data_IF_599974033702
#
_entry.id   IF_599974033702
#
_cell.length_a   1.000
_cell.length_b   1.000
_cell.length_c   1.000
_cell.angle_alpha   90.00
_cell.angle_beta   90.00
_cell.angle_gamma   90.00
#
_symmetry.space_group_name_H-M   'P 1'
#
loop_
_entity.id
_entity.type
_entity.pdbx_description
1 polymer ?
#
# COMPACT_ATOMS: atom_id res chain seq x y z
N UNK A 1 -7.17 -20.16 13.56
CA UNK A 1 -5.86 -19.48 13.38
C UNK A 1 -5.68 -20.46 11.68
N UNK A 2 -6.81 -19.61 10.99
CA UNK A 2 -6.26 -20.45 9.49
C UNK A 2 -5.06 -19.51 9.08
N UNK A 3 -4.43 -20.69 8.38
CA UNK A 3 -2.92 -20.20 7.39
C UNK A 3 -3.43 -19.16 7.27
N UNK A 4 -2.74 -18.16 6.79
CA UNK A 4 -2.40 -16.83 6.16
C UNK A 4 -1.84 -17.70 4.91
N UNK A 5 -2.42 -18.00 3.93
CA UNK A 5 -2.18 -19.04 2.47
C UNK A 5 -0.93 -17.79 2.06
N UNK A 6 0.68 -18.48 1.86
CA UNK A 6 1.62 -17.41 1.29
C UNK A 6 1.08 -16.71 0.11
N UNK A 7 0.87 -15.53 0.51
CA UNK A 7 0.47 -14.71 -0.48
C UNK A 7 1.49 -14.96 -1.86
N UNK A 8 0.82 -15.54 -2.95
CA UNK A 8 1.30 -15.16 -4.38
C UNK A 8 1.62 -13.98 -4.99
N UNK A 9 2.63 -13.64 -4.37
CA UNK A 9 3.04 -12.24 -4.64
C UNK A 9 4.56 -12.33 -5.46
N UNK A 10 4.28 -11.66 -6.41
CA UNK A 10 5.29 -11.96 -7.69
C UNK A 10 6.23 -11.19 -7.88
N UNK A 11 7.15 -10.36 -8.83
CA UNK A 11 8.18 -9.35 -9.07
C UNK A 11 6.79 -8.20 -9.18
N UNK A 12 5.83 -8.82 -9.61
CA UNK A 12 5.09 -7.35 -10.22
C UNK A 12 4.47 -6.59 -8.90
N UNK A 13 3.73 -7.45 -7.62
CA UNK A 13 3.73 -7.16 -6.38
C UNK A 13 4.76 -6.93 -5.43
N UNK A 14 6.16 -6.89 -6.06
CA UNK A 14 6.98 -6.52 -5.09
C UNK A 14 7.54 -5.39 -4.98
N UNK A 15 7.44 -4.65 -5.70
CA UNK A 15 7.38 -2.90 -5.40
C UNK A 15 6.18 -1.97 -4.43
N UNK A 16 4.94 -2.61 -4.44
CA UNK A 16 4.16 -1.86 -3.34
C UNK A 16 4.53 -2.40 -2.08
N UNK A 17 4.70 -3.75 -2.51
CA UNK A 17 5.00 -4.56 -0.91
C UNK A 17 5.75 -3.76 -0.38
N UNK A 18 7.18 -3.64 -0.68
CA UNK A 18 8.45 -2.90 -0.40
C UNK A 18 7.92 -1.78 0.43
N UNK A 19 7.26 -0.70 -0.44
CA UNK A 19 7.10 0.68 0.22
C UNK A 19 5.91 0.27 1.28
N UNK A 20 4.81 -0.74 0.99
CA UNK A 20 4.19 -0.64 2.20
C UNK A 20 4.78 -1.32 3.50
N UNK A 21 5.52 -1.98 3.49
CA UNK A 21 6.51 -2.09 4.62
C UNK A 21 7.54 -1.45 5.04
N UNK A 22 7.62 -0.08 4.72
CA UNK A 22 8.38 0.74 5.18
C UNK A 22 7.63 1.92 5.73
N UNK A 23 6.57 2.03 5.87
CA UNK A 23 5.17 2.90 6.44
C UNK A 23 5.82 2.94 7.91
N UNK A 24 5.77 2.06 8.63
CA UNK A 24 6.09 2.47 10.20
C UNK A 24 7.40 3.04 10.37
N UNK A 25 8.17 2.29 9.44
CA UNK A 25 9.98 3.49 10.02
C UNK A 25 9.60 4.68 9.28
N UNK A 26 8.98 4.86 8.36
CA UNK A 26 9.07 6.33 7.67
C UNK A 26 8.40 7.09 9.06
N UNK A 27 7.00 6.60 9.25
CA UNK A 27 5.91 7.53 10.40
C UNK A 27 7.03 7.19 11.86
N UNK A 28 7.71 6.55 12.15
CA UNK A 28 8.95 6.73 13.20
C UNK A 28 9.55 7.89 13.36
N UNK A 29 10.56 7.83 11.70
CA UNK A 29 11.44 8.68 11.68
C UNK A 29 10.93 10.12 11.53
N UNK A 30 9.60 9.93 10.97
CA UNK A 30 8.53 11.57 11.16
C UNK A 30 8.50 12.10 11.84
N UNK A 31 8.58 11.45 13.06
CA UNK A 31 7.78 11.67 14.35
C UNK A 31 9.19 12.35 15.30
N UNK A 32 10.34 11.40 15.27
CA UNK A 32 11.70 11.81 15.78
C UNK A 32 12.22 13.25 15.20
N UNK A 33 12.39 13.45 13.76
CA UNK A 33 12.86 14.07 12.97
C UNK A 33 11.76 15.60 13.21
N UNK A 34 10.63 15.63 13.86
CA UNK A 34 9.52 16.65 13.33
C UNK A 34 9.44 17.14 12.29
N UNK A 35 9.20 15.73 11.23
CA UNK A 35 9.22 16.27 9.81
C UNK A 35 8.12 15.98 9.12
N UNK A 36 6.88 16.43 8.88
CA UNK A 36 5.58 15.49 8.62
C UNK A 36 5.44 15.62 7.43
N UNK A 37 6.76 16.21 6.68
CA UNK A 37 6.50 16.44 4.72
C UNK A 37 6.83 14.92 4.46
N UNK A 38 7.66 14.19 5.16
CA UNK A 38 8.13 12.42 5.03
C UNK A 38 6.94 11.92 4.77
N UNK A 39 6.15 11.90 5.77
CA UNK A 39 4.85 11.07 5.28
C UNK A 39 4.33 11.77 4.35
N UNK A 40 4.09 13.02 3.80
CA UNK A 40 3.24 13.25 2.80
C UNK A 40 4.28 12.80 1.28
N UNK A 41 5.21 12.79 1.36
CA UNK A 41 6.41 12.26 0.28
C UNK A 41 5.96 10.63 0.30
N UNK A 42 6.12 10.20 1.08
CA UNK A 42 5.71 8.36 1.09
C UNK A 42 4.72 8.24 0.46
N UNK A 43 3.48 9.24 0.54
CA UNK A 43 1.99 8.56 0.68
C UNK A 43 2.01 9.05 -1.08
N UNK A 44 2.47 9.95 -1.09
CA UNK A 44 2.91 10.30 -2.71
C UNK A 44 3.33 9.20 -3.56
N UNK A 45 4.57 8.65 -3.22
CA UNK A 45 5.39 7.60 -3.58
C UNK A 45 4.71 6.21 -3.64
N UNK A 46 4.13 6.06 -2.94
CA UNK A 46 3.29 4.78 -2.49
C UNK A 46 1.60 5.11 -3.91
N UNK A 47 1.45 6.25 -3.80
CA UNK A 47 0.13 6.13 -4.80
C UNK A 47 0.48 5.99 -6.03
N UNK A 48 1.47 6.70 -6.30
CA UNK A 48 2.28 6.84 -7.90
C UNK A 48 2.78 5.32 -8.12
N UNK A 49 3.88 4.74 -7.49
CA UNK A 49 3.86 2.75 -7.46
C UNK A 49 2.49 2.51 -7.57
N UNK A 50 1.64 2.32 -6.76
CA UNK A 50 0.11 1.78 -6.56
C UNK A 50 -0.06 1.33 -8.03
N UNK A 51 -0.80 3.11 -8.93
CA UNK A 51 -1.30 3.32 -9.80
C UNK A 51 -0.56 2.95 -10.88
N UNK A 52 0.91 2.71 -11.05
CA UNK A 52 1.87 2.03 -12.08
C UNK A 52 1.35 0.41 -11.88
N UNK A 53 1.18 -0.14 -10.98
CA UNK A 53 0.91 -1.33 -10.31
C UNK A 53 -0.45 -1.80 -11.18
N UNK A 54 -1.68 -0.76 -10.60
CA UNK A 54 -3.36 -1.21 -10.92
C UNK A 54 -2.99 -1.32 -12.78
N UNK A 55 -2.36 0.12 -13.35
CA UNK A 55 -2.50 -0.14 -14.59
C UNK A 55 -1.73 -1.57 -15.50
N UNK A 56 -1.04 -1.65 -14.80
CA UNK A 56 -0.34 -2.72 -15.50
C UNK A 56 -0.61 -4.50 -14.77
N UNK A 57 -1.37 -4.16 -13.84
CA UNK A 57 -1.55 -5.94 -13.04
C UNK A 57 -2.90 -5.76 -13.37
N UNK A 58 -4.09 -6.44 -13.83
CA UNK A 58 -5.17 -6.83 -13.65
C UNK A 58 -5.37 -7.54 -12.48
N UNK A 59 -6.15 -7.12 -11.70
CA UNK A 59 -6.93 -7.27 -10.27
C UNK A 59 -7.34 -8.48 -10.34
N UNK A 60 -8.91 -8.11 -10.81
CA UNK A 60 -9.86 -9.17 -11.25
C UNK A 60 -9.50 -9.73 -12.23
N UNK A 61 -8.88 -10.26 -13.13
CA UNK A 61 -8.49 -10.60 -13.98
C UNK A 61 -7.54 -11.80 -14.33
N UNK A 62 -6.62 -11.97 -12.45
CA UNK A 62 -5.40 -12.53 -12.28
C UNK A 62 -5.66 -13.73 -13.20
N UNK A 63 -4.50 -14.33 -13.68
CA UNK A 63 -4.33 -15.77 -14.57
C UNK A 63 -4.87 -16.78 -13.14
N UNK A 64 -5.24 -16.94 -12.01
CA UNK A 64 -5.62 -17.81 -10.69
C UNK A 64 -6.11 -16.93 -9.91
N UNK A 65 -7.21 -17.96 -9.24
CA UNK A 65 -7.30 -17.43 -7.97
C UNK A 65 -6.44 -17.19 -6.88
N UNK A 66 -5.74 -17.55 -6.95
CA UNK A 66 -4.61 -17.12 -5.75
C UNK A 66 -3.80 -15.61 -5.51
N UNK A 67 -3.80 -15.58 -7.30
CA UNK A 67 -3.39 -14.13 -7.74
C UNK A 67 -4.47 -13.24 -7.48
N UNK A 68 -5.77 -13.52 -7.47
CA UNK A 68 -6.96 -12.37 -7.41
C UNK A 68 -7.01 -12.49 -6.11
N UNK A 69 -6.81 -13.46 -5.26
CA UNK A 69 -6.82 -12.88 -3.92
C UNK A 69 -6.00 -12.33 -3.35
N UNK A 70 -4.49 -12.72 -4.00
CA UNK A 70 -3.08 -11.70 -3.35
C UNK A 70 -3.31 -10.57 -3.97
N UNK A 71 -3.77 -10.02 -5.30
CA UNK A 71 -3.98 -8.62 -5.65
C UNK A 71 -4.94 -7.75 -5.03
N UNK A 72 -6.07 -8.66 -4.45
CA UNK A 72 -6.75 -7.61 -3.55
C UNK A 72 -6.58 -7.30 -2.48
N UNK A 73 -5.61 -8.29 -1.58
CA UNK A 73 -5.45 -8.10 -0.42
C UNK A 73 -4.22 -6.85 -0.30
N UNK A 74 -3.57 -7.03 -1.78
CA UNK A 74 -2.49 -6.08 -1.93
C UNK A 74 -3.21 -4.28 -1.95
N UNK A 75 -3.96 -4.40 -2.76
CA UNK A 75 -5.45 -2.78 -3.27
C UNK A 75 -5.39 -2.22 -2.00
N UNK A 76 -5.89 -3.35 -1.17
CA UNK A 76 -6.47 -3.42 0.34
C UNK A 76 -6.14 -2.64 1.66
N UNK A 77 -4.27 -3.55 1.32
CA UNK A 77 -3.38 -2.63 2.18
C UNK A 77 -3.16 -1.67 1.87
N UNK A 78 -2.79 -1.20 0.47
CA UNK A 78 -2.42 0.36 0.48
C UNK A 78 -3.43 1.17 0.89
N UNK A 79 -4.79 0.94 0.46
CA UNK A 79 -6.15 1.60 0.86
C UNK A 79 -6.03 1.78 2.14
N UNK A 80 -5.49 0.86 3.37
CA UNK A 80 -5.32 1.35 4.45
C UNK A 80 -3.88 2.10 4.74
N UNK A 81 -3.23 2.24 4.56
CA UNK A 81 -1.56 2.93 4.24
C UNK A 81 -2.45 4.39 4.20
N UNK A 82 -2.90 4.62 2.95
CA UNK A 82 -3.29 5.80 2.55
C UNK A 82 -3.97 6.28 3.47
N UNK A 83 -5.54 6.19 4.15
CA UNK A 83 -6.23 6.11 4.53
C UNK A 83 -5.59 6.68 6.44
N UNK A 84 -4.48 5.87 6.54
CA UNK A 84 -3.54 6.08 8.21
C UNK A 84 -2.65 7.13 7.81
N UNK A 85 -1.96 7.45 6.98
CA UNK A 85 -1.01 8.47 6.39
C UNK A 85 -1.92 9.56 6.55
N UNK A 86 -3.24 9.71 5.58
CA UNK A 86 -3.77 10.94 5.50
C UNK A 86 -4.29 11.57 7.26
N UNK A 87 -4.69 10.68 7.88
CA UNK A 87 -5.26 11.14 8.89
C UNK A 87 -3.56 11.52 9.92
N UNK A 88 -2.74 11.04 9.63
CA UNK A 88 -1.41 11.50 10.68
C UNK A 88 -1.18 12.87 9.96
N UNK A 89 -1.43 13.54 8.71
CA UNK A 89 -1.31 14.52 8.21
C UNK A 89 -2.81 15.25 8.60
N UNK A 90 -3.78 14.82 8.92
CA UNK A 90 -4.77 15.92 9.49
C UNK A 90 -6.26 15.62 8.35
N UNK A 91 -5.86 14.99 7.34
CA UNK A 91 -6.17 14.90 6.46
C UNK A 91 -7.44 14.10 6.20
N UNK A 92 -8.56 14.52 6.06
CA UNK A 92 -9.73 13.48 6.19
C UNK A 92 -9.71 12.82 4.35
N UNK A 93 -9.42 11.14 4.63
CA UNK A 93 -9.64 10.67 3.29
C UNK A 93 -11.05 10.48 3.11
N UNK A 94 -10.75 10.26 1.44
CA UNK A 94 -12.58 10.12 0.83
C UNK A 94 -13.05 8.96 1.51
N UNK A 95 -14.67 8.50 1.46
CA UNK A 95 -15.20 7.47 1.51
C UNK A 95 -15.16 6.47 1.02
N UNK A 96 -14.38 6.88 -0.62
CA UNK A 96 -14.43 5.45 -1.18
C UNK A 96 -12.71 6.13 -1.92
N UNK A 97 -12.12 4.80 -1.44
CA UNK A 97 -10.51 4.43 -1.89
C UNK A 97 -10.39 3.70 -3.72
#
# INVERSE_FOLDING_TARGET
LEKVSLIDAGEEERGVLLLLGDFPDVVSRSADQLRPDMVASYLNQLAVEFNRYYDTCPVLRAPNESKVVTRLALVRMVGIVLRNGLRLLGIEPPKRM
#
